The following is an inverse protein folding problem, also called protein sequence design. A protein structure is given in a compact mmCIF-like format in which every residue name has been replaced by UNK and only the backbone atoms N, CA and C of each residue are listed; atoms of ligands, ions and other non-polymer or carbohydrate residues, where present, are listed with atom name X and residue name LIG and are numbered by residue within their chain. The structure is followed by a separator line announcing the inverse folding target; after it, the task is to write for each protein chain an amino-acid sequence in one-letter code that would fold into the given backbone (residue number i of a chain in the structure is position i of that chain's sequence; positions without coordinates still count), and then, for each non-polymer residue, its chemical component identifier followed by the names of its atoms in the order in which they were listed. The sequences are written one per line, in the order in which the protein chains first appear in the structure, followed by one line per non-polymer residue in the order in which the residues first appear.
data_IF_185188394088
#
_entry.id   IF_185188394088
#
_cell.length_a   1.000
_cell.length_b   1.000
_cell.length_c   1.000
_cell.angle_alpha   90.00
_cell.angle_beta   90.00
_cell.angle_gamma   90.00
#
_symmetry.space_group_name_H-M   'P 1'
#
loop_
_entity.id
_entity.type
_entity.pdbx_description
1 polymer ?
#
# COMPACT_ATOMS: atom_id res chain seq x y z
N UNK A 1 12.70 -16.21 -6.20
CA UNK A 1 11.93 -17.97 -5.68
C UNK A 1 10.81 -17.42 -5.39
N UNK A 2 9.57 -17.73 -5.96
CA UNK A 2 7.93 -17.37 -5.48
C UNK A 2 8.10 -18.08 -4.04
N UNK A 3 7.52 -17.79 -3.55
CA UNK A 3 6.62 -18.09 -2.17
C UNK A 3 5.36 -18.22 -2.64
N UNK A 4 5.39 -19.34 -3.24
CA UNK A 4 3.87 -20.47 -3.29
C UNK A 4 3.39 -20.20 -2.49
N UNK A 5 2.37 -19.47 -1.45
CA UNK A 5 2.05 -19.87 -0.18
C UNK A 5 0.88 -21.19 -0.86
N UNK A 6 1.26 -22.32 -0.37
CA UNK A 6 0.32 -23.46 -1.11
C UNK A 6 -1.19 -23.25 -0.11
N UNK A 7 -1.83 -23.41 -1.00
CA UNK A 7 -3.11 -23.68 -0.61
C UNK A 7 -3.98 -22.66 0.46
N UNK A 8 -4.35 -22.27 0.39
CA UNK A 8 -5.61 -21.72 0.89
C UNK A 8 -7.13 -23.31 1.04
N UNK A 9 -7.44 -24.02 2.09
CA UNK A 9 -7.71 -24.87 2.24
C UNK A 9 -9.64 -25.20 1.90
N UNK A 10 -9.22 -25.37 0.07
CA UNK A 10 -10.74 -25.19 -0.49
C UNK A 10 -11.89 -25.70 -0.26
N UNK A 11 -13.14 -24.80 0.61
CA UNK A 11 -14.21 -25.28 1.08
C UNK A 11 -14.69 -26.73 0.08
N UNK A 12 -15.83 -26.36 0.68
CA UNK A 12 -17.36 -27.21 0.18
C UNK A 12 -17.56 -25.71 -1.28
N UNK A 13 -17.68 -26.35 -2.34
CA UNK A 13 -18.01 -25.20 -3.60
C UNK A 13 -19.69 -25.68 -4.17
N UNK A 14 -20.49 -24.69 -4.15
CA UNK A 14 -21.41 -24.78 -4.90
C UNK A 14 -22.55 -23.58 -5.19
N UNK A 15 -23.08 -23.52 -6.48
CA UNK A 15 -23.74 -23.20 -7.11
C UNK A 15 -25.40 -23.08 -6.71
N UNK A 16 -25.86 -21.73 -6.50
CA UNK A 16 -27.16 -21.78 -5.56
C UNK A 16 -28.15 -20.61 -6.93
N UNK A 17 -28.48 -21.28 -7.38
CA UNK A 17 -29.98 -20.81 -8.07
C UNK A 17 -30.48 -19.55 -7.58
N UNK A 18 -30.39 -18.89 -8.52
CA UNK A 18 -30.85 -17.18 -8.21
C UNK A 18 -32.73 -17.28 -8.36
N UNK A 19 -33.12 -17.97 -7.69
CA UNK A 19 -34.67 -17.99 -7.84
C UNK A 19 -35.78 -17.40 -7.19
N UNK A 20 -36.18 -16.02 -7.65
CA UNK A 20 -36.98 -15.26 -6.77
C UNK A 20 -38.00 -15.74 -5.74
N UNK A 21 -38.49 -17.09 -5.87
CA UNK A 21 -39.40 -17.68 -4.87
C UNK A 21 -39.02 -18.58 -3.50
N UNK A 22 -37.99 -18.60 -3.33
CA UNK A 22 -37.55 -19.45 -2.15
C UNK A 22 -36.76 -18.31 -1.13
N UNK A 23 -37.39 -18.05 -0.05
CA UNK A 23 -37.01 -17.82 1.33
C UNK A 23 -35.66 -18.11 1.73
N UNK A 24 -34.76 -18.96 1.40
CA UNK A 24 -33.35 -18.99 1.92
C UNK A 24 -32.32 -18.12 2.03
N UNK A 25 -33.12 -16.77 2.53
CA UNK A 25 -32.12 -15.57 2.78
C UNK A 25 -30.27 -16.05 2.77
N UNK A 26 -29.53 -15.73 1.75
CA UNK A 26 -27.91 -16.20 2.29
C UNK A 26 -27.85 -15.31 3.40
N UNK A 27 -26.99 -15.72 4.32
CA UNK A 27 -26.71 -15.50 5.33
C UNK A 27 -25.38 -14.95 5.36
N UNK A 28 -25.34 -13.30 5.14
CA UNK A 28 -24.06 -12.42 4.92
C UNK A 28 -23.56 -12.73 6.70
N UNK A 29 -22.34 -12.69 7.01
CA UNK A 29 -21.42 -12.40 8.20
C UNK A 29 -22.01 -10.68 8.28
N UNK A 30 -22.19 -10.45 9.62
CA UNK A 30 -22.02 -9.21 10.26
C UNK A 30 -20.59 -8.35 9.54
N UNK A 31 -20.96 -6.95 8.72
CA UNK A 31 -20.14 -6.37 8.38
C UNK A 31 -19.45 -5.55 9.66
N UNK A 32 -18.99 -6.30 10.81
CA UNK A 32 -18.25 -5.82 12.29
C UNK A 32 -17.16 -5.66 11.82
N UNK A 33 -17.30 -3.61 11.88
CA UNK A 33 -16.30 -2.81 12.33
C UNK A 33 -15.39 -1.75 11.54
N UNK A 34 -15.88 -1.14 10.78
CA UNK A 34 -15.25 0.10 10.40
C UNK A 34 -15.85 1.38 10.85
N UNK A 35 -14.57 1.56 11.90
CA UNK A 35 -15.49 2.84 12.66
C UNK A 35 -14.75 4.00 11.77
N UNK A 36 -15.60 5.02 11.58
CA UNK A 36 -15.51 5.97 11.10
C UNK A 36 -14.89 7.17 11.45
N UNK A 37 -13.66 7.63 10.76
CA UNK A 37 -12.86 9.29 11.39
C UNK A 37 -13.02 9.93 10.88
N UNK A 38 -13.54 10.89 10.83
CA UNK A 38 -13.96 12.47 10.68
C UNK A 38 -13.38 13.12 9.27
N UNK A 39 -13.79 12.95 8.33
CA UNK A 39 -13.27 13.93 7.14
C UNK A 39 -13.88 15.57 7.61
N UNK A 40 -12.75 16.57 7.96
CA UNK A 40 -13.36 17.99 7.88
C UNK A 40 -12.44 18.70 6.55
N UNK A 41 -13.60 19.05 5.53
CA UNK A 41 -13.31 19.52 4.67
C UNK A 41 -13.22 21.43 4.62
N UNK A 42 -12.23 21.79 3.60
CA UNK A 42 -12.19 23.16 3.25
C UNK A 42 -12.21 24.84 4.43
N UNK A 43 -11.91 25.84 4.13
CA UNK A 43 -11.99 27.07 2.94
C UNK A 43 -10.77 28.18 3.01
N UNK A 44 -10.31 28.28 2.21
CA UNK A 44 -10.42 29.59 1.01
C UNK A 44 -8.93 30.63 2.00
N UNK A 45 -7.96 31.12 1.28
CA UNK A 45 -8.04 32.47 0.54
C UNK A 45 -6.96 32.45 -0.43
N UNK A 46 -6.61 33.27 -1.49
CA UNK A 46 -6.15 33.83 -1.98
C UNK A 46 -5.18 34.60 -1.59
N UNK A 47 -3.00 34.74 -2.69
CA UNK A 47 -3.11 35.23 -3.75
C UNK A 47 -1.95 35.46 -3.96
N UNK A 48 -1.11 35.69 -5.44
CA UNK A 48 0.16 35.89 -6.25
C UNK A 48 1.17 36.73 -5.97
N UNK A 49 2.47 36.77 -5.79
CA UNK A 49 3.01 37.11 -6.54
C UNK A 49 3.85 36.80 -7.07
N UNK A 50 5.41 37.41 -7.66
CA UNK A 50 6.59 36.97 -8.63
C UNK A 50 7.50 37.64 -8.09
N UNK A 51 8.59 37.21 -8.20
CA UNK A 51 9.95 37.95 -9.17
C UNK A 51 11.27 37.25 -9.07
N UNK A 52 12.04 36.01 -10.16
CA UNK A 52 12.90 36.69 -10.37
C UNK A 52 14.10 36.77 -9.50
N UNK A 53 15.36 36.46 -9.57
CA UNK A 53 15.96 35.91 -11.15
C UNK A 53 17.52 35.50 -10.78
N UNK A 54 18.51 34.80 -11.15
CA UNK A 54 19.96 34.99 -11.59
C UNK A 54 20.70 34.43 -10.63
N UNK A 55 21.82 33.90 -10.80
CA UNK A 55 23.00 33.20 -11.79
C UNK A 55 23.70 32.00 -11.30
N UNK A 56 23.84 31.29 -12.24
CA UNK A 56 24.96 29.96 -12.09
C UNK A 56 26.29 30.54 -11.85
N UNK A 57 27.67 30.08 -12.16
CA UNK A 57 27.98 28.52 -11.86
C UNK A 57 29.48 28.34 -11.54
N UNK A 58 30.07 27.61 -10.58
CA UNK A 58 30.92 26.79 -10.68
C UNK A 58 31.17 25.67 -9.91
N UNK A 59 31.69 24.66 -10.75
CA UNK A 59 32.31 23.13 -10.99
C UNK A 59 33.48 23.45 -9.52
N UNK A 60 33.70 22.29 -8.87
CA UNK A 60 35.11 21.99 -8.61
C UNK A 60 34.89 20.26 -8.26
N UNK A 61 34.95 19.13 -8.78
CA UNK A 61 35.55 17.58 -8.34
C UNK A 61 35.76 17.44 -7.51
N UNK A 62 35.28 16.62 -6.51
CA UNK A 62 35.52 16.50 -5.15
C UNK A 62 35.76 15.08 -4.65
N UNK A 63 36.34 14.38 -4.32
CA UNK A 63 36.41 12.78 -3.78
C UNK A 63 35.29 12.50 -3.09
N UNK A 64 35.03 11.64 -3.83
CA UNK A 64 32.98 10.71 -2.82
C UNK A 64 32.88 11.10 -1.79
N UNK A 65 32.64 12.32 -0.97
CA UNK A 65 32.46 12.38 0.39
C UNK A 65 30.85 12.27 0.86
N UNK A 66 29.95 11.85 -0.18
CA UNK A 66 28.32 11.91 -0.21
C UNK A 66 27.97 10.39 -0.46
N UNK A 67 26.78 9.76 0.39
CA UNK A 67 26.46 9.09 -0.29
C UNK A 67 25.81 9.01 -1.62
N UNK A 68 25.95 7.63 -2.44
CA UNK A 68 25.29 7.26 -3.84
C UNK A 68 23.95 7.72 -3.72
N UNK A 69 23.56 8.80 -4.79
CA UNK A 69 21.47 8.79 -4.21
C UNK A 69 21.36 8.59 -6.34
N UNK A 70 20.14 8.91 -6.20
CA UNK A 70 19.24 8.80 -7.47
C UNK A 70 17.90 9.72 -7.21
N UNK A 71 17.76 10.91 -8.22
CA UNK A 71 16.64 11.80 -7.98
C UNK A 71 15.54 11.25 -8.40
N UNK A 72 14.60 11.89 -7.35
CA UNK A 72 13.01 11.30 -7.81
C UNK A 72 12.44 12.58 -8.77
N UNK A 73 11.01 12.15 -9.33
CA UNK A 73 10.31 13.13 -10.05
C UNK A 73 9.36 14.55 -9.18
N UNK A 74 9.79 14.32 -8.15
CA UNK A 74 8.81 14.88 -7.16
C UNK A 74 10.13 15.85 -6.12
N UNK A 75 11.63 16.48 -6.38
CA UNK A 75 12.15 17.03 -6.03
C UNK A 75 12.79 16.29 -4.67
N UNK A 76 12.82 14.91 -4.23
CA UNK A 76 13.33 14.16 -3.75
C UNK A 76 14.65 13.25 -3.85
N UNK A 77 15.57 12.92 -3.32
CA UNK A 77 16.50 11.71 -3.29
C UNK A 77 16.58 10.83 -2.79
N UNK A 78 16.87 9.31 -3.30
CA UNK A 78 16.56 7.56 -2.86
C UNK A 78 18.22 7.52 -2.56
N UNK A 79 18.51 6.96 -1.58
CA UNK A 79 19.84 5.93 -1.51
C UNK A 79 19.79 5.29 -1.02
N UNK A 80 20.35 3.79 -1.57
CA UNK A 80 20.42 2.36 -1.38
C UNK A 80 21.71 2.05 -0.44
N UNK A 81 22.04 1.49 0.02
CA UNK A 81 22.78 1.13 1.11
C UNK A 81 22.62 -0.44 0.32
N UNK A 82 24.13 -0.59 -0.14
CA UNK A 82 24.37 -2.23 -0.77
C UNK A 82 25.52 -2.70 -0.14
N UNK A 83 26.28 -2.21 0.20
CA UNK A 83 27.12 -2.69 1.01
C UNK A 83 27.61 -2.51 2.83
N UNK A 84 28.44 -3.12 3.44
CA UNK A 84 28.32 -3.15 4.89
C UNK A 84 28.99 -1.68 5.00
N UNK A 85 28.39 -0.98 6.14
CA UNK A 85 29.34 0.02 6.28
C UNK A 85 29.55 0.59 7.45
N UNK A 86 30.64 1.43 8.40
CA UNK A 86 30.66 1.61 9.67
C UNK A 86 29.47 2.94 10.35
N UNK A 87 28.87 2.46 11.28
CA UNK A 87 27.84 3.72 11.70
C UNK A 87 28.17 5.13 11.39
N UNK A 88 29.66 4.93 12.17
CA UNK A 88 30.30 6.32 12.62
C UNK A 88 30.63 7.16 11.02
N UNK A 89 31.28 5.95 10.01
CA UNK A 89 31.17 7.04 8.95
C UNK A 89 30.34 7.00 7.98
N UNK A 90 29.08 6.14 8.21
CA UNK A 90 27.88 6.02 7.76
C UNK A 90 27.24 7.54 8.22
N UNK A 91 27.21 8.08 9.37
CA UNK A 91 26.48 8.91 10.06
C UNK A 91 26.95 10.50 9.35
N UNK A 92 28.26 10.14 9.51
CA UNK A 92 29.85 11.10 8.68
C UNK A 92 29.09 11.53 7.38
N UNK A 93 29.25 10.42 6.54
CA UNK A 93 28.46 10.74 5.03
C UNK A 93 27.03 11.13 5.05
N UNK A 94 26.41 10.92 5.69
CA UNK A 94 24.58 10.88 5.95
C UNK A 94 24.34 12.68 5.97
N UNK A 95 25.58 13.22 7.01
CA UNK A 95 25.18 14.45 7.36
C UNK A 95 26.02 15.49 6.42
N UNK A 96 26.78 15.01 5.87
CA UNK A 96 27.41 15.71 4.31
C UNK A 96 26.27 16.00 3.52
N UNK A 97 25.59 14.96 2.75
CA UNK A 97 24.95 14.21 2.32
C UNK A 97 23.66 15.05 2.20
N UNK A 98 23.37 15.45 3.36
CA UNK A 98 21.92 16.45 4.02
C UNK A 98 22.47 17.41 3.78
N UNK A 99 23.41 17.91 4.26
CA UNK A 99 24.08 19.50 3.94
C UNK A 99 24.22 19.84 2.34
N UNK A 100 24.55 19.13 1.74
CA UNK A 100 24.64 19.26 0.05
C UNK A 100 22.88 19.25 -0.53
N UNK A 101 22.25 18.49 -0.01
CA UNK A 101 20.83 18.31 -0.60
C UNK A 101 19.96 19.49 -0.17
N UNK A 102 20.15 19.59 1.20
CA UNK A 102 19.95 21.52 1.51
C UNK A 102 20.31 22.10 0.52
N UNK A 103 21.27 22.29 0.37
CA UNK A 103 21.52 23.32 -0.65
C UNK A 103 21.01 23.10 -2.23
N UNK A 104 20.80 22.16 -2.08
CA UNK A 104 20.49 21.67 -3.34
C UNK A 104 18.62 22.19 -3.65
N UNK A 105 18.27 22.09 -2.74
CA UNK A 105 16.79 22.75 -2.36
C UNK A 105 16.35 21.02 -2.93
N UNK A 106 16.50 19.96 -2.36
CA UNK A 106 15.90 18.74 -2.34
C UNK A 106 15.11 18.33 -1.32
N UNK A 107 13.93 18.12 -1.10
CA UNK A 107 13.07 17.75 -0.31
C UNK A 107 12.68 16.60 0.32
N UNK A 108 12.38 15.26 -0.02
CA UNK A 108 12.30 13.95 1.21
C UNK A 108 13.40 13.31 0.56
N UNK A 109 14.14 12.61 1.67
CA UNK A 109 15.50 11.80 1.67
C UNK A 109 14.60 10.47 1.41
N UNK A 110 15.21 9.45 1.19
CA UNK A 110 14.79 8.04 1.56
C UNK A 110 16.10 6.88 1.20
N UNK A 111 16.31 6.36 2.25
CA UNK A 111 17.21 5.52 2.53
C UNK A 111 16.44 3.98 2.65
N UNK A 112 16.60 3.08 1.44
CA UNK A 112 16.43 2.01 1.69
C UNK A 112 17.32 0.80 2.17
N UNK A 113 17.58 0.89 2.94
CA UNK A 113 18.50 -0.35 4.12
C UNK A 113 18.13 -2.12 4.02
N UNK A 114 19.02 -2.59 3.38
CA UNK A 114 18.79 -3.88 3.13
C UNK A 114 19.10 -4.83 4.82
N UNK A 115 17.80 -5.63 4.82
CA UNK A 115 18.13 -6.43 6.27
C UNK A 115 19.51 -6.59 6.56
N UNK A 116 20.05 -7.12 6.01
CA UNK A 116 21.56 -7.15 6.44
C UNK A 116 22.28 -5.87 7.09
N UNK A 117 22.01 -4.75 6.73
CA UNK A 117 22.11 -3.69 6.71
C UNK A 117 21.82 -3.05 8.25
N UNK A 118 20.93 -3.92 8.71
CA UNK A 118 20.13 -3.65 9.42
C UNK A 118 20.60 -2.53 10.41
N UNK A 119 21.30 -2.84 11.18
CA UNK A 119 22.43 -2.06 11.78
C UNK A 119 22.60 -0.32 11.66
N UNK A 120 22.54 -0.24 10.61
CA UNK A 120 22.91 1.48 10.21
C UNK A 120 21.47 2.03 10.75
N UNK A 121 20.14 1.10 10.59
CA UNK A 121 19.05 2.13 10.73
C UNK A 121 19.10 2.84 12.43
N UNK A 122 19.98 2.48 13.36
CA UNK A 122 19.84 3.29 14.81
C UNK A 122 20.77 4.76 14.29
N UNK A 123 21.45 4.69 13.05
CA UNK A 123 22.29 5.44 12.89
C UNK A 123 21.59 6.54 12.33
N UNK A 124 20.93 6.19 11.30
CA UNK A 124 19.77 7.16 10.44
C UNK A 124 18.91 7.47 11.41
N UNK A 125 18.13 7.08 12.28
CA UNK A 125 17.58 7.44 13.24
C UNK A 125 17.82 8.48 14.35
N UNK A 126 19.17 8.45 14.74
CA UNK A 126 19.62 9.50 15.46
C UNK A 126 20.20 10.93 14.25
N UNK A 127 20.34 10.72 13.29
CA UNK A 127 20.07 11.45 12.28
C UNK A 127 18.92 12.56 11.87
N UNK A 128 17.94 11.71 12.63
CA UNK A 128 16.32 12.32 12.38
C UNK A 128 15.35 11.73 11.25
N UNK A 129 16.23 10.69 10.82
CA UNK A 129 15.29 9.68 9.86
C UNK A 129 14.28 9.20 10.68
N UNK A 130 12.62 8.60 9.95
CA UNK A 130 11.93 7.77 10.79
C UNK A 130 11.54 6.76 9.79
N UNK A 131 10.66 5.71 10.13
CA UNK A 131 10.56 4.85 9.51
C UNK A 131 9.27 5.14 8.63
N UNK A 132 9.31 5.04 7.19
CA UNK A 132 7.88 4.51 6.18
C UNK A 132 7.64 3.09 6.38
N UNK A 133 8.24 2.50 5.70
CA UNK A 133 7.01 1.04 5.49
C UNK A 133 8.53 -0.05 5.82
N UNK A 134 8.24 -1.42 5.84
CA UNK A 134 9.20 -2.11 6.26
C UNK A 134 8.87 -3.42 5.18
N UNK A 135 9.67 -4.14 3.81
CA UNK A 135 9.26 -5.04 3.37
C UNK A 135 9.89 -6.06 4.37
N UNK A 136 9.89 -7.67 3.64
CA UNK A 136 10.19 -8.49 4.33
C UNK A 136 12.07 -8.64 4.03
N UNK A 137 12.75 -7.59 3.03
CA UNK A 137 14.36 -8.03 2.90
C UNK A 137 14.70 -6.26 2.83
N UNK A 138 13.84 -5.70 3.27
CA UNK A 138 14.74 -4.25 3.25
C UNK A 138 13.87 -3.30 4.36
N UNK A 139 14.33 -1.99 5.10
CA UNK A 139 13.48 -1.26 5.69
C UNK A 139 13.63 -0.01 5.34
N UNK A 140 12.64 0.58 4.80
CA UNK A 140 12.42 2.45 4.21
C UNK A 140 12.42 3.35 5.27
N UNK A 141 13.77 4.13 5.28
CA UNK A 141 13.23 5.43 6.27
C UNK A 141 13.31 6.52 4.85
N UNK A 142 12.63 7.53 5.72
CA UNK A 142 12.28 8.77 5.18
C UNK A 142 12.59 10.26 5.96
N UNK A 143 13.53 11.48 5.74
CA UNK A 143 13.49 12.33 6.10
C UNK A 143 13.30 13.50 5.26
N UNK A 144 12.40 14.69 5.80
CA UNK A 144 12.07 15.62 5.11
C UNK A 144 12.56 17.10 5.58
N UNK A 145 13.74 17.57 4.41
CA UNK A 145 14.39 18.71 4.64
C UNK A 145 13.82 19.58 4.89
N UNK A 146 12.86 20.33 4.29
CA UNK A 146 12.18 21.39 4.62
C UNK A 146 11.59 21.52 5.85
N UNK A 147 11.63 22.80 6.26
CA UNK A 147 10.41 23.21 7.20
C UNK A 147 8.67 23.71 7.03
N UNK A 148 8.76 23.45 5.92
CA UNK A 148 6.95 22.86 5.76
C UNK A 148 6.11 21.57 5.89
N UNK A 149 4.89 21.41 6.30
CA UNK A 149 4.68 20.07 6.59
C UNK A 149 4.96 19.26 5.37
N UNK A 150 5.27 17.98 5.57
CA UNK A 150 5.66 17.13 4.46
C UNK A 150 4.58 16.79 3.80
N UNK A 151 4.91 16.26 2.48
CA UNK A 151 4.25 16.13 1.59
C UNK A 151 4.76 14.70 0.86
N UNK A 152 5.67 13.64 1.68
CA UNK A 152 5.39 12.63 1.77
C UNK A 152 4.46 11.78 1.44
N UNK A 153 4.07 10.79 0.27
CA UNK A 153 2.70 9.73 0.61
C UNK A 153 2.95 8.83 1.81
N UNK A 154 1.67 8.90 2.32
CA UNK A 154 1.21 8.10 3.43
C UNK A 154 2.03 6.94 3.46
N UNK A 155 2.13 5.82 3.96
CA UNK A 155 2.32 4.38 3.96
C UNK A 155 1.19 3.50 3.80
N UNK A 156 1.14 2.86 2.68
CA UNK A 156 -0.12 2.21 2.18
C UNK A 156 -0.64 1.44 4.01
N UNK A 157 -1.95 2.14 4.58
CA UNK A 157 -2.27 1.59 5.25
C UNK A 157 -3.38 0.72 5.52
N UNK A 158 -4.09 0.67 4.16
CA UNK A 158 -5.49 -0.11 3.84
C UNK A 158 -4.79 -1.85 3.18
N UNK A 159 -5.96 -2.47 3.57
CA UNK A 159 -5.87 -3.61 2.82
C UNK A 159 -6.90 -3.52 2.01
N UNK A 160 -6.49 -4.14 0.73
CA UNK A 160 -7.85 -3.95 -0.43
C UNK A 160 -8.65 -5.54 -0.42
N UNK A 161 -9.45 -5.56 0.25
CA UNK A 161 -10.53 -6.77 0.21
C UNK A 161 -11.13 -6.72 -0.87
N UNK A 162 -11.10 -7.76 -1.61
CA UNK A 162 -11.72 -8.36 -2.88
C UNK A 162 -13.03 -9.62 -2.75
N UNK A 163 -14.44 -9.28 -3.25
CA UNK A 163 -15.40 -10.22 -2.96
C UNK A 163 -15.90 -10.69 -4.81
N UNK A 164 -16.14 -11.93 -5.02
CA UNK A 164 -16.74 -11.98 -6.60
C UNK A 164 -17.90 -12.61 -6.18
N UNK A 165 -18.57 -11.73 -7.61
CA UNK A 165 -19.76 -12.40 -7.85
C UNK A 165 -20.20 -12.89 -8.87
N UNK A 166 -19.80 -14.43 -9.40
CA UNK A 166 -19.78 -14.91 -10.48
C UNK A 166 -20.89 -16.08 -10.10
N UNK A 167 -21.56 -15.90 -11.81
CA UNK A 167 -22.99 -16.35 -12.36
C UNK A 167 -22.41 -17.36 -12.96
N UNK A 168 -23.08 -17.88 -13.56
CA UNK A 168 -23.45 -18.93 -14.79
C UNK A 168 -24.54 -18.37 -15.59
N UNK A 169 -24.75 -19.33 -17.11
CA UNK A 169 -25.76 -19.60 -18.21
C UNK A 169 -27.02 -19.71 -17.48
N UNK A 170 -27.67 -20.78 -16.26
CA UNK A 170 -28.22 -20.81 -15.56
C UNK A 170 -28.66 -19.72 -14.31
N UNK A 171 -28.26 -18.64 -14.22
CA UNK A 171 -28.34 -17.65 -13.49
C UNK A 171 -28.19 -18.49 -12.00
N UNK A 172 -27.44 -19.27 -11.79
CA UNK A 172 -26.57 -19.70 -10.60
C UNK A 172 -25.70 -18.86 -10.09
N UNK A 173 -25.12 -18.80 -8.80
CA UNK A 173 -24.38 -18.07 -8.24
C UNK A 173 -23.26 -18.62 -7.62
N UNK A 174 -21.76 -18.71 -7.60
CA UNK A 174 -20.66 -19.38 -7.25
C UNK A 174 -20.97 -19.07 -5.87
N UNK A 175 -20.79 -20.40 -4.89
CA UNK A 175 -20.62 -19.69 -2.89
C UNK A 175 -19.32 -21.15 -2.89
N UNK A 176 -18.88 -20.57 -1.72
CA UNK A 176 -17.69 -20.92 -0.94
C UNK A 176 -18.02 -20.98 0.61
N UNK A 177 -17.65 -22.75 1.33
CA UNK A 177 -18.01 -22.46 2.37
C UNK A 177 -16.29 -22.71 2.97
N UNK A 178 -15.85 -21.95 3.94
CA UNK A 178 -14.28 -22.17 4.65
C UNK A 178 -14.27 -23.68 5.03
N UNK A 179 -13.44 -24.56 4.86
CA UNK A 179 -12.94 -25.45 5.56
C UNK A 179 -12.52 -25.28 6.68
N UNK A 180 -11.53 -24.07 6.83
CA UNK A 180 -10.91 -23.49 8.42
C UNK A 180 -11.43 -22.15 8.51
N UNK A 181 -11.75 -21.63 9.74
CA UNK A 181 -11.50 -20.26 10.28
C UNK A 181 -12.77 -20.00 11.11
N UNK A 182 -12.97 -19.20 11.45
CA UNK A 182 -14.57 -18.57 12.29
C UNK A 182 -15.47 -19.04 11.69
N UNK A 183 -15.64 -19.54 10.37
CA UNK A 183 -17.06 -20.06 9.60
C UNK A 183 -16.89 -21.80 9.66
N UNK A 184 -15.64 -21.95 10.09
CA UNK A 184 -15.92 -23.60 10.06
C UNK A 184 -16.76 -24.26 10.34
N UNK A 185 -17.74 -25.24 9.76
CA UNK A 185 -18.38 -25.86 10.38
C UNK A 185 -19.95 -25.43 10.32
N UNK A 186 -19.99 -24.08 10.61
CA UNK A 186 -21.03 -23.32 10.81
C UNK A 186 -22.25 -23.23 9.68
N UNK A 187 -22.20 -23.96 8.42
CA UNK A 187 -22.85 -23.97 7.07
C UNK A 187 -22.92 -22.69 6.33
N UNK A 188 -22.65 -21.68 6.73
CA UNK A 188 -22.14 -20.37 6.38
C UNK A 188 -21.95 -20.48 4.70
N UNK A 189 -22.87 -19.92 3.54
CA UNK A 189 -22.45 -19.79 2.72
C UNK A 189 -21.49 -18.33 1.94
N UNK A 190 -20.79 -17.81 1.23
CA UNK A 190 -20.02 -16.73 1.27
C UNK A 190 -19.95 -16.60 -0.50
N UNK A 191 -19.64 -15.36 -1.10
CA UNK A 191 -19.16 -15.12 -1.93
C UNK A 191 -17.62 -15.80 -1.78
N UNK A 192 -16.67 -16.25 -3.57
CA UNK A 192 -15.01 -15.97 -3.30
C UNK A 192 -14.86 -14.89 -2.59
N UNK A 193 -14.03 -14.63 -1.44
CA UNK A 193 -13.55 -13.80 -0.92
C UNK A 193 -11.73 -13.57 -0.78
N UNK A 194 -11.37 -12.24 -1.11
CA UNK A 194 -9.64 -12.79 -0.97
C UNK A 194 -9.42 -10.90 -0.76
N UNK A 195 -7.69 -11.14 -0.99
CA UNK A 195 -7.00 -9.93 -1.06
C UNK A 195 -6.18 -9.41 -1.89
N UNK A 196 -6.43 -8.56 -2.37
CA UNK A 196 -5.47 -7.91 -3.55
C UNK A 196 -3.86 -7.56 -3.10
N UNK A 197 -3.17 -8.06 -3.64
CA UNK A 197 -1.30 -8.58 -2.94
C UNK A 197 -0.81 -6.92 -3.85
N UNK A 198 -0.28 -6.37 -2.96
CA UNK A 198 0.50 -5.47 -3.25
C UNK A 198 1.06 -5.55 -4.62
N UNK A 199 0.63 -4.06 -5.51
CA UNK A 199 1.08 -3.83 -6.92
C UNK A 199 0.29 -5.06 -7.54
N UNK A 200 -0.68 -6.02 -6.81
CA UNK A 200 -1.46 -6.54 -8.25
C UNK A 200 -2.92 -5.19 -8.34
N UNK A 201 -3.30 -5.94 -9.84
CA UNK A 201 -4.58 -5.24 -9.62
C UNK A 201 -5.57 -5.87 -9.43
N UNK A 202 -6.80 -5.43 -8.89
CA UNK A 202 -8.06 -5.48 -8.44
C UNK A 202 -8.82 -6.55 -9.02
N UNK A 203 -8.59 -6.27 -10.20
CA UNK A 203 -9.27 -6.93 -11.54
C UNK A 203 -8.68 -8.60 -11.48
N UNK A 204 -7.04 -8.63 -11.63
CA UNK A 204 -6.34 -9.73 -11.54
C UNK A 204 -6.67 -10.80 -10.43
N UNK A 205 -6.37 -9.86 -9.32
CA UNK A 205 -6.67 -10.19 -7.69
C UNK A 205 -8.33 -10.92 -7.76
N UNK A 206 -9.15 -10.61 -8.05
CA UNK A 206 -10.33 -11.15 -8.37
C UNK A 206 -10.18 -12.42 -9.31
N UNK A 207 -9.66 -12.25 -10.17
CA UNK A 207 -9.85 -13.38 -10.72
C UNK A 207 -8.68 -15.06 -10.53
N UNK A 208 -8.00 -14.28 -9.65
CA UNK A 208 -6.88 -15.55 -8.76
C UNK A 208 -7.32 -15.98 -7.99
N UNK A 209 -8.07 -15.34 -7.15
CA UNK A 209 -8.90 -15.59 -5.75
C UNK A 209 -10.20 -16.31 -6.32
N UNK A 210 -10.74 -16.06 -6.96
CA UNK A 210 -11.87 -17.07 -7.62
C UNK A 210 -11.32 -19.05 -7.88
N UNK A 211 -10.06 -18.18 -8.78
CA UNK A 211 -9.54 -19.77 -9.43
C UNK A 211 -8.69 -20.48 -8.23
N UNK A 212 -8.09 -19.74 -7.27
CA UNK A 212 -7.58 -20.63 -5.86
C UNK A 212 -8.77 -21.05 -5.37
N UNK A 213 -9.53 -19.95 -4.70
CA UNK A 213 -11.07 -20.74 -3.60
C UNK A 213 -11.56 -21.80 -4.35
N UNK A 214 -11.66 -21.88 -5.80
CA UNK A 214 -12.73 -22.95 -6.59
C UNK A 214 -12.48 -23.39 -7.44
N UNK A 215 -11.13 -23.52 -7.75
CA UNK A 215 -11.00 -24.28 -9.10
C UNK A 215 -10.98 -23.56 -10.34
N UNK A 216 -12.33 -22.48 -10.43
CA UNK A 216 -12.66 -22.00 -11.71
C UNK A 216 -12.29 -20.67 -12.50
N UNK A 217 -12.04 -21.05 -13.95
CA UNK A 217 -11.09 -20.23 -14.31
C UNK A 217 -12.93 -19.46 -15.12
N UNK A 218 -12.74 -17.80 -15.56
CA UNK A 218 -13.63 -16.76 -15.62
C UNK A 218 -13.64 -16.86 -16.89
N UNK A 219 -14.73 -16.57 -17.96
CA UNK A 219 -14.84 -15.85 -19.24
C UNK A 219 -15.06 -14.64 -19.61
N UNK A 220 -15.48 -14.23 -18.38
CA UNK A 220 -15.18 -12.53 -18.15
C UNK A 220 -15.09 -11.78 -17.25
N UNK A 221 -14.71 -11.11 -16.96
CA UNK A 221 -14.64 -10.30 -15.28
C UNK A 221 -14.47 -9.35 -15.62
N UNK A 222 -15.23 -8.05 -14.52
CA UNK A 222 -15.51 -6.96 -14.72
C UNK A 222 -15.82 -6.39 -13.12
N UNK A 223 -14.97 -5.14 -13.13
CA UNK A 223 -15.08 -4.84 -11.30
C UNK A 223 -16.44 -3.58 -11.52
N UNK A 224 -17.19 -3.94 -10.50
CA UNK A 224 -18.32 -3.18 -10.40
C UNK A 224 -17.41 -2.13 -9.33
N UNK A 225 -17.66 -0.94 -9.80
CA UNK A 225 -17.88 0.20 -8.80
C UNK A 225 -19.02 0.64 -8.22
N UNK A 226 -19.54 0.34 -6.68
CA UNK A 226 -20.09 1.17 -6.30
C UNK A 226 -19.84 2.61 -5.59
N UNK A 227 -20.20 3.95 -6.39
CA UNK A 227 -20.12 5.45 -5.37
C UNK A 227 -20.98 4.78 -4.66
N UNK A 228 -20.30 4.50 -3.25
CA UNK A 228 -20.96 5.06 -1.83
C UNK A 228 -21.27 6.16 -1.74
N UNK A 229 -22.83 6.81 -1.28
CA UNK A 229 -23.48 7.47 -1.19
C UNK A 229 -23.41 7.84 0.41
N UNK A 230 -22.75 8.78 1.05
CA UNK A 230 -22.50 8.79 2.74
C UNK A 230 -24.11 8.49 2.89
N UNK A 231 -24.38 7.81 3.75
CA UNK A 231 -26.05 8.11 4.47
C UNK A 231 -25.83 8.53 5.62
N UNK A 232 -26.30 9.87 5.25
CA UNK A 232 -26.56 10.67 6.88
C UNK A 232 -27.44 10.66 7.46
N UNK A 233 -27.20 9.73 8.45
CA UNK A 233 -28.43 9.18 9.53
C UNK A 233 -28.45 10.70 10.29
N UNK A 234 -29.79 11.43 9.94
CA UNK A 234 -29.76 12.89 10.81
C UNK A 234 -30.87 11.90 12.10
N UNK A 235 -30.13 12.19 13.35
CA UNK A 235 -30.60 11.81 14.52
C UNK A 235 -32.04 12.79 14.74
N UNK A 236 -33.26 12.28 14.76
CA UNK A 236 -34.63 12.87 15.54
C UNK A 236 -34.14 12.82 17.04
#
# INVERSE_FOLDING_TARGET
MMTCRLAKSYGLIKLLLCNKNNGRRLRFPPADGFSAFHSCSTTRNRSMSASSSSTNPMSREDATTLLPSVQDKYGGVMTEMTHPMDPSLFSTLLRSSLSTWTLQGKKGVWIKLPKQLIGLAETAVKEGFWFHHAEKDYLMLVYWIPKEDDTLPANASHRVGIGAFVINHNKEVLVVQEKTGRFQGQGIWKFPTGVVNEGEDIHDGSVREVKEETGVSLLHASTFHCPLYSLHETKS
#
